data_IF_057542185923
#
_entry.id   IF_057542185923
#
_cell.length_a   1.000
_cell.length_b   1.000
_cell.length_c   1.000
_cell.angle_alpha   90.00
_cell.angle_beta   90.00
_cell.angle_gamma   90.00
#
_symmetry.space_group_name_H-M   'P 1'
#
loop_
_entity.id
_entity.type
_entity.pdbx_description
1 polymer ?
#
# COMPACT_ATOMS: atom_id res chain seq x y z
N UNK A 1 15.08 17.57 16.96
CA UNK A 1 13.49 18.87 16.16
C UNK A 1 13.59 17.54 14.85
N UNK A 2 11.66 17.89 14.30
CA UNK A 2 11.05 17.28 13.61
C UNK A 2 11.54 17.02 12.60
N UNK A 3 11.86 15.91 11.85
CA UNK A 3 11.80 15.86 10.70
C UNK A 3 10.56 15.72 10.13
N UNK A 4 10.00 16.12 9.44
CA UNK A 4 9.27 16.13 8.57
C UNK A 4 8.52 14.77 7.93
N UNK A 5 9.79 14.01 7.46
CA UNK A 5 9.90 13.14 6.15
C UNK A 5 10.38 12.03 6.99
N UNK A 6 10.77 11.87 8.02
CA UNK A 6 10.93 10.22 8.80
C UNK A 6 9.78 9.86 9.92
N UNK A 7 10.08 8.72 9.70
CA UNK A 7 9.12 7.92 10.85
C UNK A 7 10.33 7.93 11.94
N UNK A 8 9.70 7.67 13.19
CA UNK A 8 10.40 6.97 14.34
C UNK A 8 9.95 5.87 14.79
N UNK A 9 11.19 4.47 14.42
CA UNK A 9 11.00 3.16 14.33
C UNK A 9 10.88 3.51 15.98
N UNK A 10 10.32 2.62 16.79
CA UNK A 10 9.25 2.62 18.04
C UNK A 10 9.91 1.35 18.92
N UNK A 11 9.80 0.29 17.47
CA UNK A 11 9.98 -1.64 18.14
C UNK A 11 10.80 -1.81 16.95
N UNK A 12 12.01 -2.88 17.07
CA UNK A 12 11.96 -3.86 16.23
C UNK A 12 12.35 -5.33 16.87
N UNK A 13 12.15 -6.32 16.66
CA UNK A 13 12.27 -7.50 16.33
C UNK A 13 13.73 -8.14 16.58
N UNK A 14 14.24 -8.79 17.19
CA UNK A 14 15.68 -9.34 17.31
C UNK A 14 16.51 -9.81 15.75
N UNK A 15 15.65 -9.54 14.75
CA UNK A 15 16.48 -9.89 13.37
C UNK A 15 16.37 -8.51 12.68
N UNK A 16 16.08 -7.60 13.35
CA UNK A 16 15.75 -5.97 13.04
C UNK A 16 15.06 -5.12 12.02
N UNK A 17 13.99 -6.30 11.99
CA UNK A 17 12.13 -5.82 11.45
C UNK A 17 11.90 -4.72 12.48
N UNK A 18 10.84 -3.99 11.60
CA UNK A 18 10.52 -2.81 12.11
C UNK A 18 9.03 -3.03 12.71
N UNK A 19 8.77 -3.26 13.59
CA UNK A 19 7.26 -4.02 14.23
C UNK A 19 6.29 -2.72 14.68
N UNK A 20 7.43 -2.09 14.99
CA UNK A 20 6.09 -0.57 15.59
C UNK A 20 6.98 1.07 14.77
N UNK A 21 6.19 1.58 14.64
CA UNK A 21 6.83 3.18 14.63
C UNK A 21 5.88 4.48 14.43
N UNK A 22 6.50 5.76 15.04
CA UNK A 22 5.40 6.88 15.21
C UNK A 22 5.78 7.21 13.32
N UNK A 23 4.61 7.62 12.60
CA UNK A 23 4.37 7.62 11.59
C UNK A 23 5.19 9.05 11.43
N UNK A 24 5.54 9.79 10.13
CA UNK A 24 6.65 10.69 9.95
C UNK A 24 5.12 12.28 9.77
N UNK A 25 5.39 13.26 10.43
CA UNK A 25 4.26 14.22 10.70
C UNK A 25 3.72 14.11 9.49
N UNK A 26 4.03 14.52 7.99
CA UNK A 26 3.52 14.50 7.03
C UNK A 26 2.47 13.35 6.25
N UNK A 27 2.56 12.12 6.64
CA UNK A 27 2.03 10.99 6.98
C UNK A 27 1.01 11.31 7.96
N UNK A 28 1.13 11.51 8.59
CA UNK A 28 -0.20 11.96 9.61
C UNK A 28 -0.98 12.91 9.57
N UNK A 29 -0.23 14.17 8.75
CA UNK A 29 -1.06 15.44 8.61
C UNK A 29 -1.94 15.01 7.71
N UNK A 30 -1.53 14.03 6.61
CA UNK A 30 -2.18 13.55 5.53
C UNK A 30 -3.44 12.75 5.89
N UNK A 31 -3.02 11.93 6.60
CA UNK A 31 -4.09 10.91 6.95
C UNK A 31 -4.83 11.50 7.73
N UNK A 32 -4.93 12.83 8.86
CA UNK A 32 -5.66 13.57 9.44
C UNK A 32 -6.72 14.39 8.01
N UNK A 33 -6.16 14.57 7.50
CA UNK A 33 -7.08 15.51 6.42
C UNK A 33 -7.98 14.55 5.73
N UNK A 34 -7.23 13.20 4.88
CA UNK A 34 -8.45 12.17 4.80
C UNK A 34 -9.02 11.96 5.49
N UNK A 35 -9.10 11.55 7.10
CA UNK A 35 -10.12 11.15 8.18
C UNK A 35 -11.07 12.48 8.18
N UNK A 36 -11.29 13.59 7.84
CA UNK A 36 -11.61 14.72 8.29
C UNK A 36 -12.41 14.72 9.80
N UNK A 37 -11.77 14.55 10.90
CA UNK A 37 -12.42 14.35 12.10
C UNK A 37 -12.78 15.65 12.49
N UNK A 38 -13.96 15.66 12.86
CA UNK A 38 -14.73 17.31 13.51
C UNK A 38 -14.76 16.95 15.31
N UNK A 39 -15.40 18.08 16.13
CA UNK A 39 -15.72 18.10 17.18
C UNK A 39 -16.99 17.26 17.51
N UNK A 40 -17.09 16.71 18.50
CA UNK A 40 -18.36 15.74 18.92
C UNK A 40 -17.90 14.35 18.36
N UNK A 41 -17.34 13.96 17.16
CA UNK A 41 -17.09 12.54 16.57
C UNK A 41 -16.06 11.64 17.60
N UNK A 42 -16.40 10.46 17.25
CA UNK A 42 -15.82 9.01 18.27
C UNK A 42 -15.50 8.83 17.18
N UNK A 43 -13.84 8.56 17.27
CA UNK A 43 -12.94 8.09 16.55
C UNK A 43 -12.14 6.65 16.98
N UNK A 44 -12.04 5.28 16.45
CA UNK A 44 -11.27 4.19 16.42
C UNK A 44 -9.92 4.42 15.98
N UNK A 45 -8.72 4.61 16.31
CA UNK A 45 -7.69 4.40 15.86
C UNK A 45 -6.94 3.04 15.72
N UNK A 46 -6.23 2.57 14.41
CA UNK A 46 -6.05 1.28 14.92
C UNK A 46 -4.21 1.42 14.72
N UNK A 47 -3.53 0.55 15.36
CA UNK A 47 -1.81 1.07 15.73
C UNK A 47 -1.63 2.15 16.23
N UNK A 48 -1.42 2.28 17.50
CA UNK A 48 -1.21 2.91 19.21
C UNK A 48 0.39 3.64 19.59
N UNK A 49 0.38 4.81 18.25
CA UNK A 49 1.70 5.36 18.56
C UNK A 49 1.84 6.23 19.72
N UNK A 50 0.47 6.45 20.18
CA UNK A 50 0.12 7.53 21.10
C UNK A 50 -0.09 9.48 20.24
N UNK A 51 0.78 10.20 20.10
CA UNK A 51 0.89 11.00 18.60
C UNK A 51 -0.20 11.46 18.10
N UNK A 52 -0.38 10.42 17.31
CA UNK A 52 -1.83 10.89 16.45
C UNK A 52 -3.35 10.76 17.22
N UNK A 53 -2.81 9.68 17.93
CA UNK A 53 -4.18 9.67 18.48
C UNK A 53 -4.55 11.40 19.98
N UNK A 54 -3.47 11.83 19.77
CA UNK A 54 -3.56 13.15 20.85
C UNK A 54 -3.70 14.12 19.99
N UNK A 55 -3.01 13.80 18.86
CA UNK A 55 -3.86 15.35 17.26
C UNK A 55 -5.23 14.69 16.79
N UNK A 56 -5.63 13.16 16.81
CA UNK A 56 -7.07 13.01 16.92
C UNK A 56 -8.19 13.48 18.38
N UNK A 57 -7.33 13.48 19.28
CA UNK A 57 -8.37 14.20 20.55
C UNK A 57 -8.40 15.63 20.49
N UNK A 58 -7.28 16.77 19.98
CA UNK A 58 -8.05 18.23 19.18
C UNK A 58 -8.79 18.64 18.80
N UNK A 59 -8.49 17.35 17.57
CA UNK A 59 -9.45 17.70 16.46
C UNK A 59 -10.99 17.18 16.69
N UNK A 60 -11.42 16.51 17.75
CA UNK A 60 -12.73 16.07 17.75
C UNK A 60 -13.14 16.88 19.26
N UNK A 61 -11.90 17.38 20.25
CA UNK A 61 -12.63 18.33 21.11
C UNK A 61 -13.26 17.46 22.38
N UNK A 62 -13.35 18.41 23.31
CA UNK A 62 -13.79 17.41 24.68
C UNK A 62 -14.81 16.59 24.93
N UNK A 63 -15.65 16.70 23.41
CA UNK A 63 -17.13 16.58 23.37
C UNK A 63 -16.94 15.27 22.74
N UNK A 64 -15.83 14.97 21.92
CA UNK A 64 -15.34 13.86 21.28
C UNK A 64 -14.74 12.40 22.21
N UNK A 65 -14.52 11.43 20.84
CA UNK A 65 -14.14 10.43 21.87
C UNK A 65 -13.24 9.90 21.09
N UNK A 66 -11.86 9.10 21.73
CA UNK A 66 -10.67 8.87 21.03
C UNK A 66 -10.35 7.29 21.82
N UNK A 67 -11.00 6.15 20.85
CA UNK A 67 -10.27 5.22 21.36
C UNK A 67 -8.56 4.21 20.37
N UNK A 68 -7.96 4.43 21.27
CA UNK A 68 -6.62 3.91 20.57
C UNK A 68 -5.94 2.50 20.47
N UNK A 69 -6.10 1.65 19.70
CA UNK A 69 -5.66 0.14 19.74
C UNK A 69 -4.42 -0.51 19.01
N UNK A 70 -4.07 -1.65 20.00
CA UNK A 70 -2.92 -2.06 19.63
C UNK A 70 -2.60 -3.05 19.82
N UNK A 71 -2.07 -4.11 19.48
CA UNK A 71 -2.05 -5.80 19.67
C UNK A 71 -0.75 -5.76 20.53
N UNK A 72 0.18 -4.99 20.66
CA UNK A 72 1.55 -4.78 21.64
C UNK A 72 0.99 -4.52 22.78
N UNK A 73 1.14 -5.33 23.94
CA UNK A 73 0.86 -4.30 25.27
C UNK A 73 2.21 -3.23 25.49
N UNK A 74 3.25 -3.55 25.21
CA UNK A 74 4.37 -2.56 25.13
C UNK A 74 4.39 -1.62 24.55
N UNK A 75 3.26 -1.46 23.15
CA UNK A 75 3.02 0.17 22.58
C UNK A 75 1.92 0.47 23.34
N UNK A 76 0.85 -0.06 23.50
CA UNK A 76 -0.28 0.58 24.37
C UNK A 76 0.17 0.41 25.96
N UNK A 77 1.13 0.21 26.48
CA UNK A 77 1.53 0.44 27.67
C UNK A 77 2.56 1.93 27.36
N UNK A 78 3.16 2.33 26.64
CA UNK A 78 4.08 3.51 26.24
C UNK A 78 3.16 4.32 25.68
N UNK A 79 1.85 4.15 24.87
CA UNK A 79 1.18 5.13 24.39
C UNK A 79 0.25 5.54 25.81
N UNK A 80 -0.37 5.03 26.55
CA UNK A 80 -1.02 5.20 27.60
C UNK A 80 -0.25 6.41 28.60
N UNK A 81 1.18 6.19 28.57
CA UNK A 81 2.03 6.69 30.02
C UNK A 81 2.37 8.23 29.11
N UNK A 82 2.53 8.03 27.24
CA UNK A 82 2.89 9.27 27.13
C UNK A 82 1.49 10.32 27.10
N UNK A 83 0.64 9.53 26.74
CA UNK A 83 -1.08 10.30 26.64
C UNK A 83 -1.47 10.87 28.09
N UNK A 84 -1.12 10.01 29.42
CA UNK A 84 -1.42 10.89 30.65
C UNK A 84 -0.51 11.53 31.20
N UNK A 85 0.75 11.76 30.78
CA UNK A 85 1.50 12.30 31.33
C UNK A 85 1.86 13.81 30.68
N UNK A 86 0.83 13.99 29.32
CA UNK A 86 0.75 15.01 28.54
C UNK A 86 -0.64 15.71 28.73
N UNK A 87 -1.36 15.27 29.39
CA UNK A 87 -3.04 15.60 29.74
C UNK A 87 -3.77 15.14 28.30
N UNK A 88 -3.60 14.04 28.18
CA UNK A 88 -4.82 13.04 27.23
C UNK A 88 -5.01 12.27 27.76
N UNK A 89 -5.19 12.40 28.76
CA UNK A 89 -5.97 10.76 30.13
C UNK A 89 -7.36 10.77 29.09
N UNK A 90 -7.98 11.14 28.35
CA UNK A 90 -9.56 11.14 27.98
C UNK A 90 -9.28 10.31 26.80
N UNK A 91 -8.25 10.08 25.98
CA UNK A 91 -8.27 9.16 25.29
C UNK A 91 -7.78 7.62 25.74
N UNK A 92 -8.86 6.41 25.40
CA UNK A 92 -8.97 5.30 25.93
C UNK A 92 -8.10 4.01 24.82
N UNK A 93 -7.02 3.99 25.88
CA UNK A 93 -5.88 3.35 25.12
C UNK A 93 -6.53 2.02 25.19
N UNK A 94 -6.63 0.59 24.11
CA UNK A 94 -6.81 -0.80 24.50
C UNK A 94 -6.00 -1.58 23.58
N UNK A 95 -5.63 -2.74 24.78
CA UNK A 95 -4.66 -3.62 23.93
C UNK A 95 -5.45 -4.73 23.44
N UNK A 96 -5.47 -4.68 22.29
CA UNK A 96 -6.70 -5.96 21.27
C UNK A 96 -6.18 -6.44 19.86
N UNK A 97 -6.90 -7.39 19.47
CA UNK A 97 -6.69 -7.29 18.09
C UNK A 97 -7.58 -7.06 17.27
N UNK A 98 -7.19 -5.60 16.76
CA UNK A 98 -8.74 -4.95 15.79
C UNK A 98 -8.86 -5.60 14.76
N UNK A 99 -8.87 -6.48 14.52
CA UNK A 99 -9.25 -7.72 13.27
C UNK A 99 -10.87 -7.83 13.82
N UNK A 100 -10.53 -7.89 15.32
CA UNK A 100 -11.86 -8.19 15.88
C UNK A 100 -13.08 -7.30 16.84
N UNK A 101 -14.41 -7.40 16.64
CA UNK A 101 -14.58 -5.66 17.43
C UNK A 101 -14.02 -5.51 18.91
N UNK A 102 -13.83 -4.29 18.65
CA UNK A 102 -13.72 -3.94 20.03
C UNK A 102 -14.68 -3.67 20.82
N UNK A 103 -15.14 -4.49 22.38
CA UNK A 103 -15.89 -4.23 23.20
C UNK A 103 -16.33 -3.25 23.35
N UNK A 104 -17.64 -2.76 23.87
CA UNK A 104 -18.31 -1.75 24.14
C UNK A 104 -17.54 -0.42 23.42
N UNK A 105 -17.40 0.01 22.84
CA UNK A 105 -17.16 0.53 21.83
C UNK A 105 -18.07 1.35 21.21
N UNK A 106 -19.16 0.83 20.47
CA UNK A 106 -20.31 0.92 19.57
C UNK A 106 -19.98 1.42 18.25
N UNK A 107 -20.55 1.98 17.74
CA UNK A 107 -20.42 2.52 16.24
C UNK A 107 -19.39 3.97 16.70
N UNK A 108 -18.73 4.29 15.58
CA UNK A 108 -17.52 4.95 15.60
C UNK A 108 -17.74 6.15 13.67
N UNK A 109 -17.87 7.34 13.93
CA UNK A 109 -17.54 7.93 13.24
C UNK A 109 -16.69 7.73 12.16
N UNK A 110 -15.05 7.51 13.22
CA UNK A 110 -14.33 7.35 11.97
C UNK A 110 -13.31 6.27 12.45
N UNK A 111 -12.88 5.30 11.14
CA UNK A 111 -11.85 4.33 11.79
C UNK A 111 -10.46 4.96 10.71
N UNK A 112 -9.15 5.26 11.61
CA UNK A 112 -7.95 5.12 11.23
C UNK A 112 -7.27 4.48 11.23
N UNK A 113 -6.72 3.56 10.32
CA UNK A 113 -5.78 2.53 10.42
C UNK A 113 -4.76 3.50 10.48
N UNK A 114 -3.04 3.27 11.22
CA UNK A 114 -1.99 3.57 11.26
C UNK A 114 -1.25 2.64 11.11
N UNK A 115 -1.22 1.25 10.60
CA UNK A 115 -0.76 0.29 10.51
C UNK A 115 -0.99 -0.37 8.52
N UNK A 116 -0.06 -1.27 8.36
CA UNK A 116 -0.36 -1.21 6.76
C UNK A 116 -1.44 -2.60 6.47
N UNK A 117 -2.14 -2.41 6.14
CA UNK A 117 -3.20 -3.66 6.04
C UNK A 117 -3.22 -4.07 4.63
N UNK A 118 -3.48 -5.38 4.82
CA UNK A 118 -3.58 -6.35 3.19
C UNK A 118 -4.72 -6.62 3.15
N UNK A 119 -5.50 -6.15 4.04
CA UNK A 119 -7.53 -6.62 3.80
C UNK A 119 -7.67 -5.59 4.67
N UNK A 120 -9.55 -5.50 4.55
CA UNK A 120 -10.22 -4.74 5.26
C UNK A 120 -10.81 -5.48 6.29
N UNK A 121 -10.70 -5.18 7.61
CA UNK A 121 -11.26 -6.52 8.28
C UNK A 121 -12.41 -6.33 8.90
N UNK A 122 -13.75 -7.17 8.75
CA UNK A 122 -14.97 -7.15 8.70
C UNK A 122 -15.52 -6.22 9.90
N UNK A 123 -15.00 -6.04 11.27
CA UNK A 123 -15.09 -5.56 12.39
C UNK A 123 -14.83 -4.25 12.18
N UNK A 124 -13.97 -3.55 11.28
CA UNK A 124 -13.91 -2.05 10.81
C UNK A 124 -15.19 -1.24 10.33
N UNK A 125 -15.67 -2.24 9.54
CA UNK A 125 -17.12 -1.48 8.68
C UNK A 125 -18.01 -1.94 9.39
N UNK A 126 -18.37 -3.07 9.99
CA UNK A 126 -19.56 -3.10 10.71
C UNK A 126 -19.22 -2.12 12.34
N UNK A 127 -18.13 -1.62 12.57
CA UNK A 127 -18.13 -0.57 13.99
C UNK A 127 -18.26 1.16 13.24
N UNK A 128 -18.35 1.04 11.94
CA UNK A 128 -18.43 2.29 11.48
C UNK A 128 -19.68 2.96 11.28
N UNK A 129 -19.67 3.98 11.58
CA UNK A 129 -21.85 4.78 11.29
C UNK A 129 -22.03 4.78 9.69
N UNK A 130 -23.58 4.82 9.54
CA UNK A 130 -23.36 4.93 8.38
C UNK A 130 -22.71 6.22 7.97
N UNK A 131 -22.13 6.50 6.70
CA UNK A 131 -22.27 7.46 6.19
C UNK A 131 -20.36 8.08 6.94
N UNK A 132 -19.95 6.80 8.13
CA UNK A 132 -18.58 7.15 8.57
C UNK A 132 -17.29 6.92 7.76
N UNK A 133 -16.37 7.12 8.15
CA UNK A 133 -15.22 7.31 7.20
C UNK A 133 -14.18 6.49 7.87
N UNK A 134 -13.35 5.16 6.27
CA UNK A 134 -12.47 4.19 7.10
C UNK A 134 -11.15 5.07 6.42
N UNK A 135 -10.23 5.73 6.73
CA UNK A 135 -8.88 5.87 6.24
C UNK A 135 -7.55 4.59 6.60
N UNK A 136 -6.94 3.80 5.83
CA UNK A 136 -6.55 2.86 5.84
C UNK A 136 -5.09 2.31 4.94
N UNK A 137 -3.88 2.72 5.11
CA UNK A 137 -2.74 1.96 4.35
C UNK A 137 -3.09 0.36 3.62
N UNK A 138 -3.85 1.25 2.51
CA UNK A 138 -4.11 -0.58 2.01
C UNK A 138 -3.13 -0.89 1.05
N UNK A 139 -2.52 -1.82 0.61
CA UNK A 139 -1.75 -2.82 0.01
C UNK A 139 -2.67 -3.71 -0.38
N UNK A 140 -2.06 -3.18 -1.89
CA UNK A 140 -3.05 -4.06 -3.50
C UNK A 140 -1.44 -4.14 -4.51
N UNK A 141 -1.34 -5.63 -4.48
CA UNK A 141 -0.13 -5.61 -5.48
C UNK A 141 0.96 -5.45 -5.46
N UNK A 142 1.50 -5.24 -4.13
CA UNK A 142 2.99 -5.01 -3.82
C UNK A 142 2.87 -3.25 -3.71
N UNK A 143 1.66 -2.79 -3.76
CA UNK A 143 1.76 -0.97 -3.59
C UNK A 143 1.06 -0.93 -2.55
N UNK A 144 1.44 0.37 -1.84
CA UNK A 144 0.45 0.72 -0.91
C UNK A 144 -0.02 2.16 -0.94
N UNK A 145 -0.83 2.43 -0.71
CA UNK A 145 -1.88 3.42 -0.43
C UNK A 145 -2.84 3.73 0.48
N UNK A 146 -2.53 5.10 1.12
CA UNK A 146 -3.97 5.52 2.31
C UNK A 146 -4.48 6.08 1.36
N UNK A 147 -5.38 5.30 1.36
CA UNK A 147 -6.59 5.32 0.97
C UNK A 147 -8.06 6.14 1.96
N UNK A 148 -8.82 6.94 1.92
CA UNK A 148 -10.35 7.37 2.47
C UNK A 148 -11.08 6.85 2.03
N UNK A 149 -11.71 6.06 2.62
CA UNK A 149 -13.29 5.16 2.18
C UNK A 149 -14.23 5.66 2.65
N UNK A 150 -15.89 6.01 1.92
CA UNK A 150 -16.62 6.49 2.78
C UNK A 150 -17.76 5.02 2.17
N UNK A 151 -18.57 4.55 3.14
CA UNK A 151 -19.48 3.42 2.57
C UNK A 151 -20.91 3.78 1.94
N UNK A 152 -21.08 3.03 0.48
CA UNK A 152 -21.51 3.28 -0.13
C UNK A 152 -22.99 2.42 -0.36
N UNK A 153 -23.97 2.92 -0.42
CA UNK A 153 -25.63 1.61 -0.10
C UNK A 153 -26.03 1.06 -1.94
N UNK A 154 -25.09 0.14 -2.36
CA UNK A 154 -25.51 -0.38 -3.69
C UNK A 154 -26.67 -1.42 -3.86
N UNK A 155 -26.90 -1.93 -5.09
CA UNK A 155 -28.00 -2.78 -5.72
C UNK A 155 -27.95 -3.68 -5.45
N UNK A 156 -26.72 -4.11 -4.56
CA UNK A 156 -25.73 -5.54 -4.35
C UNK A 156 -25.49 -5.99 -2.73
N UNK A 157 -26.14 -4.76 -1.90
CA UNK A 157 -25.02 -4.28 -0.66
C UNK A 157 -24.59 -3.42 -0.51
N UNK A 158 -23.90 -3.25 0.30
CA UNK A 158 -23.28 -2.06 1.02
C UNK A 158 -21.58 -2.70 0.35
N UNK A 159 -21.06 -1.56 0.00
CA UNK A 159 -19.57 -1.39 0.01
C UNK A 159 -18.62 -0.25 0.32
N UNK A 160 -16.99 -0.73 0.13
CA UNK A 160 -16.60 1.22 0.33
C UNK A 160 -16.06 1.20 -1.00
N UNK A 161 -16.27 2.91 -1.14
CA UNK A 161 -15.85 3.57 -2.54
C UNK A 161 -14.81 4.61 -2.10
N UNK A 162 -13.38 4.60 -2.27
CA UNK A 162 -12.54 5.64 -2.48
C UNK A 162 -12.82 7.25 -2.69
N UNK A 163 -12.64 8.03 -1.72
CA UNK A 163 -12.57 9.26 -2.19
C UNK A 163 -11.28 9.56 -2.52
N UNK A 164 -9.99 9.30 -1.91
CA UNK A 164 -8.76 9.73 -2.25
C UNK A 164 -7.54 8.35 -2.13
N UNK A 165 -6.78 8.40 -2.76
CA UNK A 165 -5.49 7.33 -2.48
C UNK A 165 -4.40 8.31 -2.84
N UNK A 166 -3.20 7.73 -1.72
CA UNK A 166 -2.31 8.50 -1.57
C UNK A 166 -0.98 7.20 -1.33
N UNK A 167 -0.04 8.01 -2.22
CA UNK A 167 1.20 6.86 -1.51
C UNK A 167 1.85 7.45 -0.65
N UNK A 168 1.84 6.31 0.08
CA UNK A 168 2.64 5.55 1.74
C UNK A 168 3.52 4.60 2.14
N UNK A 169 4.43 4.44 2.84
CA UNK A 169 4.93 3.14 3.93
C UNK A 169 4.45 3.31 5.04
N UNK A 170 4.35 2.07 5.21
CA UNK A 170 4.08 1.56 6.86
C UNK A 170 4.46 0.16 7.10
N UNK A 171 4.89 -0.25 8.23
CA UNK A 171 4.97 -1.31 9.05
C UNK A 171 3.77 -2.08 8.62
N UNK A 172 4.22 -3.52 8.46
CA UNK A 172 2.63 -4.32 8.27
C UNK A 172 2.11 -4.84 9.14
N UNK A 173 0.41 -4.94 9.35
CA UNK A 173 -0.22 -5.22 10.25
C UNK A 173 0.19 -6.83 11.22
N UNK A 174 0.11 -6.55 12.43
CA UNK A 174 0.18 -8.07 12.92
C UNK A 174 -1.43 -8.31 13.21
N UNK A 175 -1.30 -9.93 14.35
CA UNK A 175 -2.08 -10.49 14.30
C UNK A 175 -3.01 -11.35 13.35
N UNK A 176 -4.32 -11.28 13.37
CA UNK A 176 -5.14 -12.39 12.96
C UNK A 176 -4.99 -11.96 11.17
N UNK A 177 -4.77 -10.60 11.13
CA UNK A 177 -4.39 -10.33 9.43
C UNK A 177 -3.46 -9.90 9.07
N UNK A 178 -2.37 -10.71 9.76
CA UNK A 178 -1.04 -10.46 9.24
C UNK A 178 -1.03 -11.09 7.96
N UNK A 179 -0.13 -10.34 7.01
CA UNK A 179 0.16 -10.97 5.85
C UNK A 179 1.40 -11.07 5.24
N UNK A 180 2.07 -11.84 4.65
CA UNK A 180 3.57 -12.06 3.96
C UNK A 180 3.11 -12.19 2.65
N UNK A 181 4.51 -11.09 2.06
CA UNK A 181 4.01 -10.90 0.72
C UNK A 181 5.04 -12.70 0.46
N UNK A 182 5.12 -13.01 -1.06
CA UNK A 182 5.67 -13.97 -1.57
C UNK A 182 7.14 -13.69 -2.16
N UNK A 183 8.01 -14.02 -1.43
CA UNK A 183 9.08 -13.63 -2.47
C UNK A 183 9.75 -15.23 -3.59
N UNK A 184 10.15 -14.62 -4.28
CA UNK A 184 10.85 -15.73 -5.38
C UNK A 184 12.46 -15.30 -5.73
N UNK A 185 12.87 -16.02 -5.54
CA UNK A 185 14.78 -16.02 -5.56
C UNK A 185 14.59 -16.47 -6.86
N UNK A 186 15.05 -15.64 -7.91
CA UNK A 186 15.13 -16.17 -9.09
C UNK A 186 16.81 -17.04 -9.30
N UNK A 187 16.54 -18.14 -9.91
CA UNK A 187 17.94 -19.03 -10.24
C UNK A 187 17.87 -19.53 -8.36
N UNK A 188 17.39 -19.52 -7.35
CA UNK A 188 17.48 -19.83 -6.37
C UNK A 188 18.76 -19.23 -5.63
N UNK A 189 18.90 -17.91 -6.22
CA UNK A 189 20.14 -17.25 -5.44
C UNK A 189 19.44 -15.82 -4.67
N UNK A 190 19.86 -15.57 -3.87
CA UNK A 190 19.34 -14.23 -3.18
C UNK A 190 19.68 -12.82 -3.82
N UNK A 191 20.27 -12.72 -5.32
CA UNK A 191 20.56 -11.20 -5.67
C UNK A 191 19.42 -11.07 -6.63
N UNK A 192 18.79 -11.54 -6.53
CA UNK A 192 17.38 -11.26 -7.64
C UNK A 192 16.15 -11.60 -7.01
N UNK A 193 15.18 -10.77 -6.10
CA UNK A 193 14.44 -11.15 -5.48
C UNK A 193 12.73 -10.60 -5.91
N UNK A 194 12.04 -11.09 -6.70
CA UNK A 194 10.60 -10.57 -6.79
C UNK A 194 9.41 -10.80 -5.68
N UNK A 195 8.68 -9.89 -5.28
CA UNK A 195 8.04 -10.23 -4.70
C UNK A 195 6.83 -10.03 -5.15
N UNK A 196 5.84 -10.58 -4.43
CA UNK A 196 4.18 -10.82 -4.76
C UNK A 196 3.29 -10.72 -3.66
N UNK A 197 2.18 -10.26 -4.28
CA UNK A 197 0.96 -10.08 -2.86
C UNK A 197 -0.03 -10.82 -3.28
N UNK A 198 -0.58 -11.59 -4.39
CA UNK A 198 -1.50 -12.10 -5.18
C UNK A 198 -1.19 -13.88 -4.95
N UNK A 199 0.27 -14.34 -4.40
CA UNK A 199 0.56 -15.51 -4.98
C UNK A 199 2.22 -15.69 -6.12
N UNK A 200 2.68 -16.71 -5.73
CA UNK A 200 3.42 -16.65 -6.95
C UNK A 200 2.50 -17.31 -8.27
N UNK A 201 3.80 -16.93 -9.43
CA UNK A 201 3.75 -17.48 -10.95
C UNK A 201 3.07 -19.49 -10.70
N UNK A 202 2.32 -19.76 -11.32
CA UNK A 202 1.50 -21.12 -11.17
C UNK A 202 2.64 -21.59 -11.21
N UNK A 203 4.24 -21.47 -12.14
CA UNK A 203 5.27 -22.53 -12.11
C UNK A 203 6.53 -21.60 -11.99
N UNK A 204 6.84 -20.90 -10.97
CA UNK A 204 8.03 -19.92 -10.16
C UNK A 204 9.52 -20.88 -10.93
N UNK A 205 9.42 -21.65 -11.05
CA UNK A 205 11.06 -22.65 -11.18
C UNK A 205 11.10 -22.08 -12.63
N UNK A 206 10.52 -21.79 -13.32
CA UNK A 206 10.58 -21.47 -14.63
C UNK A 206 11.60 -20.40 -15.25
N UNK A 207 11.73 -19.27 -13.89
CA UNK A 207 11.74 -18.08 -13.99
C UNK A 207 14.14 -18.50 -14.07
N UNK A 208 13.96 -19.88 -13.39
CA UNK A 208 15.56 -19.95 -12.64
C UNK A 208 16.29 -19.97 -14.25
N UNK A 209 16.07 -19.80 -15.47
CA UNK A 209 16.89 -19.58 -16.14
C UNK A 209 17.42 -18.15 -16.58
N UNK A 210 16.27 -17.54 -16.37
CA UNK A 210 15.91 -16.29 -17.03
C UNK A 210 16.96 -15.64 -17.33
N UNK A 211 18.39 -15.60 -16.32
CA UNK A 211 19.17 -14.85 -16.16
C UNK A 211 20.64 -15.10 -16.99
N UNK A 212 20.24 -16.91 -17.95
CA UNK A 212 21.32 -17.04 -18.80
C UNK A 212 21.00 -16.49 -19.85
N UNK A 213 19.98 -15.74 -20.24
CA UNK A 213 19.49 -15.04 -21.46
C UNK A 213 20.43 -13.81 -21.55
N UNK A 214 20.50 -13.11 -22.43
CA UNK A 214 21.50 -11.75 -22.83
C UNK A 214 20.29 -10.74 -22.27
N UNK A 215 20.24 -9.44 -21.18
CA UNK A 215 19.21 -8.52 -21.19
C UNK A 215 19.28 -8.04 -22.19
N UNK A 216 17.60 -8.18 -22.77
CA UNK A 216 16.88 -6.70 -24.10
C UNK A 216 16.89 -5.62 -22.73
N UNK A 217 16.85 -4.53 -23.41
CA UNK A 217 16.99 -3.30 -23.04
C UNK A 217 16.05 -2.26 -24.17
N UNK A 218 15.02 -2.00 -24.18
CA UNK A 218 14.36 -1.27 -24.37
C UNK A 218 13.63 0.56 -23.79
N UNK A 219 14.19 1.48 -24.80
CA UNK A 219 13.75 2.68 -24.20
C UNK A 219 12.79 3.32 -24.90
N UNK A 220 11.57 3.66 -23.83
CA UNK A 220 10.52 3.41 -23.97
C UNK A 220 9.84 5.49 -24.43
N UNK A 221 10.63 6.13 -24.95
CA UNK A 221 10.60 7.74 -25.15
C UNK A 221 9.88 8.17 -24.03
N UNK A 222 8.83 7.47 -23.04
CA UNK A 222 8.35 8.54 -21.83
C UNK A 222 9.29 9.14 -20.97
N UNK A 223 9.32 10.25 -20.97
CA UNK A 223 9.86 10.83 -19.70
C UNK A 223 9.12 11.79 -18.75
N UNK A 224 9.67 12.10 -17.43
CA UNK A 224 8.67 12.48 -16.50
C UNK A 224 9.92 13.34 -15.72
N UNK A 225 8.91 14.26 -14.95
CA UNK A 225 10.03 15.27 -14.57
C UNK A 225 10.47 14.99 -13.00
N UNK A 226 11.64 15.25 -12.22
CA UNK A 226 11.87 14.49 -10.87
C UNK A 226 11.32 14.76 -10.12
N UNK A 227 10.59 15.60 -10.12
CA UNK A 227 9.18 15.85 -8.58
C UNK A 227 7.74 15.34 -9.01
N UNK A 228 7.40 15.07 -10.27
CA UNK A 228 6.43 14.33 -10.53
C UNK A 228 5.85 13.67 -10.03
N UNK A 229 4.93 13.17 -9.44
CA UNK A 229 3.94 12.84 -9.35
C UNK A 229 3.84 11.20 -9.93
N UNK A 230 4.62 9.90 -9.30
CA UNK A 230 4.20 8.71 -9.75
C UNK A 230 3.13 7.94 -9.69
N UNK A 231 2.21 7.83 -8.94
CA UNK A 231 1.04 7.30 -8.18
C UNK A 231 0.49 6.48 -9.39
N UNK A 232 -0.33 7.26 -10.68
CA UNK A 232 -1.23 6.51 -11.53
C UNK A 232 0.08 5.54 -12.18
N UNK A 233 0.80 6.01 -12.53
CA UNK A 233 1.95 4.83 -12.80
C UNK A 233 1.55 3.75 -12.32
N UNK A 234 2.48 3.44 -11.29
CA UNK A 234 2.45 2.79 -10.66
C UNK A 234 1.48 1.63 -10.44
N UNK A 235 -0.27 2.48 -10.30
CA UNK A 235 -1.43 1.92 -10.59
C UNK A 235 -2.09 1.62 -11.73
N UNK A 236 -1.50 2.25 -13.04
CA UNK A 236 -1.72 1.52 -14.09
C UNK A 236 -0.92 0.28 -14.50
N UNK A 237 0.42 0.29 -14.38
CA UNK A 237 1.39 -0.89 -14.38
C UNK A 237 0.38 -2.36 -13.40
N UNK A 238 -0.16 -2.26 -12.02
CA UNK A 238 -0.34 -3.18 -11.33
C UNK A 238 -1.75 -3.38 -11.71
N UNK A 239 -2.50 -2.61 -12.41
CA UNK A 239 -4.00 -2.44 -12.90
C UNK A 239 -3.92 -3.48 -14.35
N UNK A 240 -2.93 -2.99 -14.91
CA UNK A 240 -2.95 -3.35 -16.31
C UNK A 240 -1.83 -4.68 -16.60
N UNK A 241 -1.12 -5.25 -16.08
CA UNK A 241 -0.29 -6.22 -16.40
C UNK A 241 -0.59 -7.18 -15.40
N UNK A 242 -0.72 -8.54 -16.00
CA UNK A 242 -1.17 -10.14 -15.46
C UNK A 242 -0.27 -9.90 -13.80
N UNK A 243 1.18 -10.21 -14.37
CA UNK A 243 2.35 -10.55 -13.53
C UNK A 243 2.74 -9.64 -13.09
N UNK A 244 2.20 -8.98 -12.53
CA UNK A 244 2.58 -7.66 -11.97
C UNK A 244 3.61 -8.31 -10.77
N UNK A 245 4.88 -7.33 -10.56
CA UNK A 245 5.49 -7.91 -8.64
C UNK A 245 6.54 -6.74 -9.21
N UNK A 246 6.97 -6.57 -7.39
CA UNK A 246 8.42 -5.48 -7.10
C UNK A 246 9.11 -6.33 -7.27
N UNK A 247 10.31 -6.00 -7.75
CA UNK A 247 11.60 -6.29 -7.86
C UNK A 247 12.71 -5.62 -6.68
N UNK A 248 13.58 -6.32 -6.21
CA UNK A 248 14.89 -6.17 -5.68
C UNK A 248 15.84 -6.90 -5.66
N UNK A 249 16.84 -6.38 -5.61
CA UNK A 249 18.41 -6.98 -5.38
C UNK A 249 19.31 -6.50 -4.47
N UNK A 250 19.50 -8.00 -3.57
CA UNK A 250 20.55 -7.61 -2.82
C UNK A 250 22.26 -6.72 -3.20
N UNK A 251 22.65 -6.06 -2.65
CA UNK A 251 23.93 -4.95 -2.87
C UNK A 251 24.43 -5.77 -3.01
N UNK A 252 24.89 -6.67 -1.81
CA UNK A 252 26.17 -6.83 -1.43
C UNK A 252 26.44 -8.46 -2.69
N UNK A 253 25.63 -9.14 -3.48
CA UNK A 253 25.62 -10.39 -4.46
C UNK A 253 25.09 -9.73 -5.69
N UNK A 254 25.06 -8.26 -6.02
CA UNK A 254 25.19 -7.74 -7.37
C UNK A 254 25.80 -8.30 -8.38
N UNK A 255 26.07 -9.42 -9.18
CA UNK A 255 27.09 -9.29 -10.26
C UNK A 255 26.72 -8.69 -11.44
N UNK A 256 25.67 -7.86 -11.86
CA UNK A 256 25.43 -6.67 -12.71
C UNK A 256 24.92 -8.02 -13.57
N UNK A 257 23.69 -8.32 -13.35
CA UNK A 257 22.94 -9.33 -14.42
C UNK A 257 21.75 -8.46 -14.85
N UNK A 258 21.56 -7.96 -13.54
CA UNK A 258 20.38 -6.83 -13.35
C UNK A 258 20.77 -5.45 -13.22
N UNK A 259 20.18 -4.21 -13.88
CA UNK A 259 20.68 -2.60 -13.33
C UNK A 259 19.37 -2.16 -13.43
N UNK A 260 18.65 -2.12 -11.75
CA UNK A 260 17.54 -1.28 -11.90
C UNK A 260 17.85 -0.10 -10.86
N UNK A 261 17.09 1.07 -11.68
CA UNK A 261 17.34 2.56 -11.04
C UNK A 261 17.72 2.39 -9.38
N UNK A 262 16.71 1.58 -9.22
CA UNK A 262 16.52 1.54 -7.37
C UNK A 262 16.47 -0.07 -6.98
N UNK A 263 17.50 -0.08 -6.73
CA UNK A 263 17.88 -2.03 -6.10
C UNK A 263 16.62 -2.19 -5.19
N UNK A 264 16.51 -1.27 -4.12
CA UNK A 264 15.49 -1.83 -2.67
C UNK A 264 14.33 -1.85 -3.26
N UNK A 265 13.65 -1.61 -5.10
CA UNK A 265 12.28 -1.23 -5.40
C UNK A 265 12.23 -0.99 -6.93
N UNK A 266 12.29 -1.93 -7.53
CA UNK A 266 11.41 -1.81 -9.19
C UNK A 266 10.67 -2.67 -9.27
N UNK A 267 9.88 -1.80 -10.13
CA UNK A 267 8.63 -2.11 -10.62
C UNK A 267 9.00 -3.24 -11.93
N UNK A 268 7.89 -4.77 -11.60
CA UNK A 268 8.25 -5.46 -12.24
C UNK A 268 7.44 -6.08 -12.98
N UNK A 269 7.33 -6.87 -14.14
CA UNK A 269 6.32 -8.08 -14.30
C UNK A 269 6.56 -9.47 -14.74
N UNK A 270 5.99 -10.56 -14.56
CA UNK A 270 6.70 -12.11 -14.86
C UNK A 270 5.76 -12.48 -15.87
N UNK A 271 6.05 -13.32 -16.94
CA UNK A 271 5.55 -13.89 -17.98
C UNK A 271 6.13 -14.90 -17.85
N UNK A 272 5.13 -16.25 -17.96
CA UNK A 272 6.38 -17.30 -17.65
C UNK A 272 7.49 -17.95 -17.16
N UNK A 273 8.52 -17.83 -18.26
CA UNK A 273 10.01 -18.10 -18.16
C UNK A 273 10.62 -16.51 -18.15
N UNK A 274 10.20 -15.74 -17.73
CA UNK A 274 10.53 -13.95 -18.56
C UNK A 274 10.37 -13.24 -17.81
N UNK A 275 11.66 -12.16 -17.16
CA UNK A 275 10.67 -11.50 -15.96
C UNK A 275 11.30 -9.34 -16.53
N UNK A 276 10.52 -8.69 -16.51
CA UNK A 276 10.72 -7.66 -16.95
C UNK A 276 11.11 -6.69 -15.90
N UNK A 277 11.28 -5.47 -15.58
CA UNK A 277 11.93 -4.42 -14.59
C UNK A 277 11.74 -2.77 -15.32
N UNK A 278 11.58 -2.12 -14.61
CA UNK A 278 11.47 -0.79 -14.65
C UNK A 278 12.96 -0.22 -14.53
N UNK A 279 13.40 0.68 -15.54
CA UNK A 279 14.94 1.53 -15.27
C UNK A 279 14.62 2.73 -15.57
N UNK A 280 15.45 3.96 -15.44
CA UNK A 280 15.31 5.35 -15.28
C UNK A 280 17.22 5.42 -16.19
N UNK A 281 17.27 6.66 -17.20
CA UNK A 281 18.02 7.58 -17.13
C UNK A 281 17.62 8.73 -17.02
N UNK A 282 19.12 9.24 -17.00
CA UNK A 282 18.84 11.18 -17.11
C UNK A 282 18.66 11.25 -18.82
N UNK A 283 17.94 12.51 -18.80
CA UNK A 283 18.04 13.32 -20.20
C UNK A 283 19.23 14.13 -20.35
N UNK A 284 18.90 14.25 -21.41
CA UNK A 284 20.18 15.39 -21.33
C UNK A 284 20.35 16.96 -20.89
N UNK A 285 18.68 17.21 -20.49
CA UNK A 285 18.58 18.72 -19.75
C UNK A 285 18.79 18.30 -18.09
N UNK A 286 18.84 17.30 -18.02
CA UNK A 286 19.32 16.98 -16.16
C UNK A 286 17.83 17.37 -15.32
N UNK A 287 17.21 17.47 -15.96
CA UNK A 287 15.81 17.77 -15.42
C UNK A 287 14.56 16.80 -15.42
N UNK A 288 14.91 15.59 -16.60
CA UNK A 288 13.78 14.83 -16.03
C UNK A 288 14.23 13.48 -15.77
N UNK A 289 14.00 12.28 -16.62
CA UNK A 289 14.30 10.89 -16.49
C UNK A 289 13.29 10.26 -17.63
N UNK A 290 13.87 9.66 -18.54
CA UNK A 290 13.06 8.68 -19.35
C UNK A 290 13.06 7.20 -18.45
N UNK A 291 11.90 6.67 -18.94
CA UNK A 291 11.35 5.28 -18.68
C UNK A 291 12.63 4.62 -19.56
N UNK A 292 12.70 2.57 -18.99
CA UNK A 292 13.24 2.00 -19.94
C UNK A 292 12.88 0.64 -18.99
N UNK A 293 12.79 -0.51 -19.85
CA UNK A 293 12.14 -1.65 -19.71
C UNK A 293 13.38 -2.39 -19.89
N UNK A 294 13.88 -3.07 -19.02
CA UNK A 294 15.21 -4.01 -18.93
C UNK A 294 14.16 -5.61 -18.58
N UNK A 295 14.91 -6.62 -19.38
CA UNK A 295 14.38 -8.07 -19.62
C UNK A 295 15.34 -8.89 -19.75
N UNK A 296 14.65 -10.45 -18.91
CA UNK A 296 15.21 -11.65 -18.97
C UNK A 296 14.49 -12.35 -19.41
N UNK A 297 15.23 -13.18 -20.42
CA UNK A 297 14.69 -14.36 -20.09
C UNK A 297 14.22 -14.54 -22.12
N UNK A 298 13.82 -16.35 -22.47
CA UNK A 298 13.45 -16.18 -23.84
C UNK A 298 12.17 -15.84 -24.45
N UNK A 299 11.68 -15.23 -23.81
CA UNK A 299 10.80 -13.85 -24.48
C UNK A 299 10.52 -12.52 -23.85
N UNK A 300 12.07 -11.81 -23.96
CA UNK A 300 12.40 -10.78 -23.10
C UNK A 300 12.17 -9.88 -23.86
N UNK A 301 12.58 -9.85 -25.62
CA UNK A 301 11.84 -8.57 -26.45
C UNK A 301 10.41 -8.21 -26.16
N UNK A 302 9.82 -9.17 -26.52
CA UNK A 302 8.07 -9.21 -26.40
C UNK A 302 7.79 -9.00 -24.71
N UNK A 303 8.10 -9.45 -23.75
CA UNK A 303 7.69 -9.08 -22.47
C UNK A 303 7.88 -7.13 -22.08
N UNK A 304 9.01 -7.26 -22.69
CA UNK A 304 9.67 -5.48 -22.51
C UNK A 304 8.68 -4.29 -23.65
N UNK A 305 8.10 -4.72 -24.68
CA UNK A 305 7.42 -4.18 -25.56
C UNK A 305 5.79 -4.17 -24.43
N UNK A 306 5.66 -5.42 -24.08
CA UNK A 306 4.29 -5.04 -23.58
C UNK A 306 4.11 -4.09 -22.21
N UNK A 307 5.32 -4.05 -21.41
CA UNK A 307 5.61 -2.97 -20.35
C UNK A 307 5.82 -1.79 -21.38
N UNK A 308 6.36 -1.56 -21.90
CA UNK A 308 6.86 -0.23 -22.65
C UNK A 308 5.57 0.15 -23.09
N UNK A 309 4.23 -0.89 -23.69
CA UNK A 309 3.51 0.06 -24.42
C UNK A 309 2.14 0.05 -23.17
N UNK A 310 2.49 -0.16 -21.82
CA UNK A 310 1.92 0.01 -20.91
C UNK A 310 1.97 1.20 -20.25
N UNK A 311 2.92 2.02 -20.12
CA UNK A 311 3.76 2.75 -20.02
C UNK A 311 3.51 4.69 -21.15
N UNK A 312 3.68 4.01 -22.38
CA UNK A 312 2.80 4.72 -23.03
C UNK A 312 1.41 5.18 -22.99
N UNK A 313 0.62 4.17 -22.93
CA UNK A 313 -0.68 3.99 -22.57
C UNK A 313 -1.04 5.09 -21.24
N UNK A 314 -0.04 4.92 -20.23
CA UNK A 314 -0.59 5.46 -18.86
C UNK A 314 -0.10 7.40 -19.43
N UNK A 315 1.16 7.40 -19.85
CA UNK A 315 1.38 8.71 -20.50
C UNK A 315 0.43 9.59 -21.28
N UNK A 316 -0.12 8.92 -22.21
CA UNK A 316 -1.13 9.30 -23.22
C UNK A 316 -2.96 9.32 -22.72
N UNK A 317 -2.79 8.64 -21.97
CA UNK A 317 -4.34 8.82 -21.60
C UNK A 317 -4.56 9.08 -19.66
N UNK A 318 -3.30 8.98 -19.11
CA UNK A 318 -3.69 8.55 -17.39
C UNK A 318 -2.79 9.75 -16.62
N UNK A 319 -1.55 10.19 -17.64
CA UNK A 319 -0.28 11.08 -16.72
C UNK A 319 -1.21 12.23 -16.12
N UNK A 320 -0.76 12.55 -14.81
CA UNK A 320 -1.69 14.15 -14.16
C UNK A 320 -3.30 13.92 -14.29
N UNK A 321 -3.62 12.49 -14.64
CA UNK A 321 -5.14 12.30 -14.42
C UNK A 321 -5.79 12.01 -12.93
N UNK A 322 -6.54 11.71 -12.71
CA UNK A 322 -7.41 11.25 -11.27
C UNK A 322 -6.60 9.88 -11.06
N UNK A 323 -6.93 9.42 -9.56
CA UNK A 323 -6.33 8.21 -9.50
C UNK A 323 -7.25 7.11 -9.76
N UNK A 324 -7.29 5.86 -9.86
CA UNK A 324 -8.26 4.78 -10.46
C UNK A 324 -9.39 4.94 -9.22
N UNK A 325 -10.30 4.78 -9.06
CA UNK A 325 -11.10 4.65 -7.78
C UNK A 325 -11.22 3.10 -7.22
N UNK A 326 -11.03 2.89 -6.14
CA UNK A 326 -10.71 1.58 -5.18
C UNK A 326 -12.14 1.34 -4.72
N UNK A 327 -12.88 0.46 -4.89
CA UNK A 327 -13.85 -0.46 -4.40
C UNK A 327 -13.62 -1.45 -3.38
N UNK A 328 -14.41 -1.53 -2.36
CA UNK A 328 -13.80 -2.82 -1.86
C UNK A 328 -15.34 -3.51 -1.30
N UNK A 329 -15.32 -4.52 -1.66
CA UNK A 329 -16.95 -5.71 -1.79
C UNK A 329 -16.31 -6.45 -0.69
N UNK A 330 -17.23 -7.33 0.52
CA UNK A 330 -17.36 -8.68 1.07
C UNK A 330 -17.13 -9.46 -0.31
N UNK A 331 -16.10 -10.33 0.14
CA UNK A 331 -15.61 -11.67 -0.28
C UNK A 331 -16.79 -12.68 -0.89
N UNK A 332 -18.05 -12.84 -0.59
CA UNK A 332 -18.98 -13.30 -1.05
C UNK A 332 -19.25 -12.92 -2.32
N UNK A 333 -19.24 -11.55 -2.80
CA UNK A 333 -19.58 -10.76 -3.72
C UNK A 333 -19.37 -11.45 -5.13
N UNK A 334 -20.43 -12.19 -5.79
CA UNK A 334 -19.82 -12.59 -7.54
C UNK A 334 -19.20 -11.89 -8.42
N UNK A 335 -18.29 -12.01 -8.96
CA UNK A 335 -17.62 -11.40 -10.01
C UNK A 335 -18.19 -10.54 -10.72
N UNK A 336 -19.59 -11.04 -11.44
CA UNK A 336 -20.08 -10.68 -12.34
C UNK A 336 -21.15 -8.86 -11.72
N UNK A 337 -20.80 -9.11 -10.82
CA UNK A 337 -21.34 -7.87 -9.71
C UNK A 337 -20.55 -6.24 -9.52
N UNK A 338 -19.28 -6.96 -9.79
CA UNK A 338 -18.38 -5.91 -9.00
C UNK A 338 -17.83 -5.40 -11.32
N UNK A 339 -18.28 -4.04 -10.97
CA UNK A 339 -17.53 -3.55 -11.86
C UNK A 339 -15.97 -3.01 -11.73
N UNK A 340 -15.02 -4.10 -13.25
CA UNK A 340 -13.62 -3.34 -12.49
C UNK A 340 -12.83 -3.64 -13.62
N UNK A 341 -11.50 -2.90 -13.74
CA UNK A 341 -10.49 -3.01 -15.03
C UNK A 341 -9.85 -4.14 -14.61
N UNK A 342 -9.21 -4.23 -12.58
CA UNK A 342 -9.14 -5.49 -12.18
C UNK A 342 -9.40 -5.38 -10.58
N UNK A 343 -9.96 -6.94 -10.35
CA UNK A 343 -10.54 -7.72 -9.35
C UNK A 343 -9.30 -7.74 -8.32
N UNK A 344 -8.74 -7.79 -7.05
CA UNK A 344 -7.86 -8.34 -6.49
C UNK A 344 -8.87 -9.13 -5.05
N UNK A 345 -8.83 -10.54 -5.20
CA UNK A 345 -9.17 -11.30 -3.94
C UNK A 345 -8.54 -11.16 -3.14
N UNK A 346 -9.02 -10.76 -1.57
CA UNK A 346 -8.44 -11.18 -0.36
C UNK A 346 -9.60 -12.59 0.76
N UNK A 347 -8.73 -12.11 1.25
CA UNK A 347 -9.26 -13.49 2.81
C UNK A 347 -11.03 -12.64 3.08
N UNK A 348 -11.00 -11.57 3.49
CA UNK A 348 -12.41 -10.99 3.40
C UNK A 348 -13.11 -9.92 2.90
N UNK A 349 -12.13 -9.52 1.41
CA UNK A 349 -13.08 -8.52 0.66
C UNK A 349 -12.58 -8.72 -0.54
N UNK A 350 -13.41 -7.99 -1.99
CA UNK A 350 -12.49 -8.20 -2.80
C UNK A 350 -12.53 -6.58 -3.22
N UNK A 351 -11.36 -6.40 -3.58
CA UNK A 351 -11.00 -5.11 -3.97
C UNK A 351 -10.81 -4.64 -5.18
N UNK A 352 -11.56 -4.50 -6.03
CA UNK A 352 -12.39 -3.83 -7.42
C UNK A 352 -11.05 -2.45 -7.60
N UNK A 353 -10.27 -2.09 -8.55
CA UNK A 353 -9.55 -0.68 -9.27
C UNK A 353 -10.15 -0.61 -10.79
N UNK A 354 -10.65 0.60 -10.77
CA UNK A 354 -11.29 1.10 -12.38
C UNK A 354 -10.67 2.75 -12.12
N UNK A 355 -10.43 2.64 -13.50
CA UNK A 355 -10.28 4.06 -14.10
C UNK A 355 -11.59 5.12 -14.61
N UNK A 356 -11.70 6.01 -13.85
CA UNK A 356 -12.67 6.92 -13.98
C UNK A 356 -12.98 6.91 -15.56
N UNK A 357 -14.51 7.27 -16.09
CA UNK A 357 -14.74 7.29 -17.59
C UNK A 357 -14.04 8.64 -17.94
N UNK A 358 -13.17 8.61 -19.38
CA UNK A 358 -13.10 10.14 -19.45
C UNK A 358 -13.93 10.65 -19.90
#
# INVERSE_FOLDING_TARGET
AYDTYAAVITKTDEHGVQLSSVSAPQIQAMMLEQARPRPGMRVLEIGSGGLNAAYLAELVGEDGEVVTVDIDPVVTGRARRLLDGHGYGRVHVVTADAAEQIPDLGEVDVVMVTAGAWDIAPAWTAQLKPGGRLVVPLRMRGLTRSVAFTQVTGAHGNYLESESARICGFVPMQGSTAHREELLLVNGTPEIGLRFDDGLPPDPHRLDNAVTYRRHELWTGVSVGLQELLDTLQMTMAISLPGFCTMAVDEDLDTGIVAPSNKRFALAAVEDDTFAYLVTRRTEDNEHVEYGVHALGPHSQQLAGQVADVLRDWEANRRGGPSPVIRVYPASTPTDQIPADRVIDKAHSRISLSWPAA
#
